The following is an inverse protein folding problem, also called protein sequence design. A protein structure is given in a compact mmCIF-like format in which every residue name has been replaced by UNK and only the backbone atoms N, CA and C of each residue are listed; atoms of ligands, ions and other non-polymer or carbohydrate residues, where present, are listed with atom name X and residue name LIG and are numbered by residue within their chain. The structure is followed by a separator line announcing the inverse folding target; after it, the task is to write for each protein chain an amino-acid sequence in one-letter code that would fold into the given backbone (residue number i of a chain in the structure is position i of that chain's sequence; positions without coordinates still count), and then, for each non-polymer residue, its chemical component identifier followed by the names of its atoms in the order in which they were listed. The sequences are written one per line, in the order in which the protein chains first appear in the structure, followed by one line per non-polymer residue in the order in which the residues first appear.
data_IF_408377264003
#
_entry.id   IF_408377264003
#
_cell.length_a   1.000
_cell.length_b   1.000
_cell.length_c   1.000
_cell.angle_alpha   90.00
_cell.angle_beta   90.00
_cell.angle_gamma   90.00
#
_symmetry.space_group_name_H-M   'P 1'
#
loop_
_entity.id
_entity.type
_entity.pdbx_description
1 polymer ?
#
# COMPACT_ATOMS: atom_id res chain seq x y z
N UNK A 1 -34.55 20.04 -4.27
CA UNK A 1 -34.73 19.21 -5.59
C UNK A 1 -33.59 19.29 -5.57
N UNK A 2 -32.21 18.50 -4.58
CA UNK A 2 -30.94 18.04 -4.82
C UNK A 2 -30.31 17.11 -4.22
N UNK A 3 -31.23 16.06 -4.45
CA UNK A 3 -30.45 14.90 -4.09
C UNK A 3 -31.32 14.03 -5.16
N UNK A 4 -30.01 12.93 -5.38
CA UNK A 4 -30.18 12.41 -6.40
C UNK A 4 -29.20 12.58 -7.49
N UNK A 5 -28.04 12.75 -7.25
CA UNK A 5 -26.36 12.57 -8.22
C UNK A 5 -25.01 12.53 -7.79
N UNK A 6 -25.23 12.03 -6.46
CA UNK A 6 -24.24 10.91 -5.94
C UNK A 6 -24.64 9.86 -5.83
N UNK A 7 -25.30 9.18 -7.01
CA UNK A 7 -25.07 7.46 -6.71
C UNK A 7 -23.68 7.15 -6.79
N UNK A 8 -23.49 6.74 -5.62
CA UNK A 8 -22.13 5.84 -5.57
C UNK A 8 -22.38 4.83 -7.29
N UNK A 9 -21.19 4.92 -7.64
CA UNK A 9 -21.14 4.16 -9.14
C UNK A 9 -20.79 3.04 -8.86
N UNK A 10 -21.62 2.45 -8.17
CA UNK A 10 -21.82 0.95 -7.40
C UNK A 10 -21.23 -0.08 -8.75
N UNK A 11 -21.91 0.35 -10.09
CA UNK A 11 -21.64 -0.61 -11.04
C UNK A 11 -20.21 -0.10 -12.02
N UNK A 12 -19.65 0.85 -11.46
CA UNK A 12 -17.91 0.89 -12.06
C UNK A 12 -17.29 0.11 -10.85
N UNK A 13 -17.46 0.06 -9.76
CA UNK A 13 -16.62 -0.24 -8.83
C UNK A 13 -16.71 -1.66 -8.92
N UNK A 14 -18.04 -2.07 -9.02
CA UNK A 14 -18.27 -4.07 -9.35
C UNK A 14 -17.70 -3.81 -10.60
N UNK A 15 -17.16 -3.27 -11.83
CA UNK A 15 -16.69 -3.84 -13.64
C UNK A 15 -15.05 -3.64 -13.02
N UNK A 16 -14.78 -2.58 -12.66
CA UNK A 16 -13.28 -2.64 -12.15
C UNK A 16 -12.78 -3.65 -11.27
N UNK A 17 -13.44 -4.13 -9.89
CA UNK A 17 -13.14 -5.94 -9.04
C UNK A 17 -13.28 -6.23 -10.23
N UNK A 18 -14.62 -6.34 -11.07
CA UNK A 18 -14.12 -7.80 -12.22
C UNK A 18 -13.46 -7.69 -12.91
N UNK A 19 -12.62 -6.90 -13.70
CA UNK A 19 -11.53 -6.33 -14.64
C UNK A 19 -10.48 -7.09 -14.12
N UNK A 20 -9.81 -6.88 -12.79
CA UNK A 20 -8.89 -7.15 -11.74
C UNK A 20 -8.77 -8.39 -11.53
N UNK A 21 -9.94 -8.96 -11.26
CA UNK A 21 -10.20 -10.32 -10.21
C UNK A 21 -9.42 -11.23 -11.76
N UNK A 22 -10.47 -11.28 -13.07
CA UNK A 22 -9.93 -11.88 -14.27
C UNK A 22 -8.65 -11.90 -14.84
N UNK A 23 -8.03 -10.47 -14.37
CA UNK A 23 -6.55 -10.65 -14.57
C UNK A 23 -5.52 -10.84 -13.77
N UNK A 24 -6.17 -11.93 -12.33
CA UNK A 24 -5.37 -12.58 -11.25
C UNK A 24 -5.14 -11.33 -9.82
N UNK A 25 -5.56 -9.75 -10.16
CA UNK A 25 -5.41 -8.90 -8.96
C UNK A 25 -6.10 -9.21 -7.36
N UNK A 26 -5.21 -9.32 -6.59
CA UNK A 26 -6.15 -9.71 -5.48
C UNK A 26 -7.18 -8.97 -5.04
N UNK A 27 -8.53 -8.94 -5.70
CA UNK A 27 -9.38 -8.39 -4.94
C UNK A 27 -10.45 -9.26 -4.66
N UNK A 28 -11.72 -9.31 -3.72
CA UNK A 28 -12.66 -9.90 -3.71
C UNK A 28 -13.16 -10.50 -4.94
N UNK A 29 -13.68 -11.62 -5.31
CA UNK A 29 -14.40 -12.19 -6.39
C UNK A 29 -16.05 -11.76 -6.61
N UNK A 30 -16.44 -10.88 -7.44
CA UNK A 30 -17.28 -10.03 -7.80
C UNK A 30 -18.65 -10.95 -8.45
N UNK A 31 -19.02 -11.35 -7.54
CA UNK A 31 -20.13 -12.50 -7.88
C UNK A 31 -21.25 -12.09 -8.78
N UNK A 32 -22.07 -11.06 -8.42
CA UNK A 32 -23.31 -10.67 -9.17
C UNK A 32 -23.43 -8.81 -8.74
N UNK A 33 -23.87 -8.76 -9.97
CA UNK A 33 -24.45 -6.93 -10.06
C UNK A 33 -25.65 -6.90 -10.66
N UNK A 34 -26.91 -6.37 -9.76
CA UNK A 34 -27.94 -6.14 -9.13
C UNK A 34 -28.17 -4.39 -10.03
N UNK A 35 -28.70 -4.17 -10.91
CA UNK A 35 -29.26 -3.05 -11.86
C UNK A 35 -30.47 -2.63 -11.03
N UNK A 36 -31.20 -4.20 -10.90
CA UNK A 36 -32.92 -3.41 -10.45
C UNK A 36 -33.09 -3.16 -9.10
N UNK A 37 -33.14 -1.61 -9.19
CA UNK A 37 -33.84 -1.11 -7.85
C UNK A 37 -34.70 -1.80 -7.62
N UNK A 38 -36.08 -2.38 -7.72
CA UNK A 38 -36.63 -2.76 -7.35
C UNK A 38 -36.70 -3.86 -6.28
N UNK A 39 -35.43 -4.70 -6.22
CA UNK A 39 -35.10 -5.96 -5.24
C UNK A 39 -34.97 -5.44 -3.75
N UNK A 40 -34.27 -4.12 -3.82
CA UNK A 40 -33.97 -3.43 -1.82
C UNK A 40 -33.37 -2.06 -2.34
N UNK A 41 -34.07 -1.68 -3.49
CA UNK A 41 -34.58 -0.16 -3.48
C UNK A 41 -33.79 0.70 -3.66
N UNK A 42 -31.99 0.40 -4.13
CA UNK A 42 -30.91 0.72 -4.76
C UNK A 42 -30.06 -0.35 -5.56
N UNK A 43 -29.37 -0.32 -6.46
CA UNK A 43 -28.15 -0.62 -6.73
C UNK A 43 -27.32 -1.51 -5.98
N UNK A 44 -26.95 -2.60 -6.20
CA UNK A 44 -25.98 -3.25 -5.50
C UNK A 44 -25.51 -3.87 -6.10
N UNK A 45 -23.85 -4.66 -5.49
CA UNK A 45 -23.11 -6.22 -6.02
C UNK A 45 -22.83 -7.13 -4.61
N UNK A 46 -22.76 -8.49 -5.39
CA UNK A 46 -22.45 -8.77 -4.42
C UNK A 46 -20.62 -9.17 -4.25
N UNK A 47 -20.15 -9.70 -3.42
CA UNK A 47 -18.73 -10.27 -4.30
C UNK A 47 -18.84 -11.08 -2.61
N UNK A 48 -17.41 -11.75 -3.00
CA UNK A 48 -16.75 -13.15 -1.74
C UNK A 48 -16.40 -12.26 -0.63
N UNK A 49 -16.63 -13.27 0.73
CA UNK A 49 -16.09 -12.67 1.98
C UNK A 49 -15.01 -13.33 1.76
N UNK A 50 -14.10 -12.42 1.58
CA UNK A 50 -12.42 -12.70 2.09
C UNK A 50 -11.76 -12.40 3.44
N UNK A 51 -11.40 -13.56 3.81
CA UNK A 51 -10.76 -13.75 5.61
C UNK A 51 -9.75 -13.51 5.18
N UNK A 52 -9.11 -12.69 6.45
CA UNK A 52 -7.71 -11.94 6.50
C UNK A 52 -7.57 -11.11 7.79
N UNK A 53 -6.39 -10.43 7.90
CA UNK A 53 -6.57 -9.40 8.89
C UNK A 53 -6.34 -7.83 8.36
N UNK A 54 -7.11 -7.03 8.77
CA UNK A 54 -6.97 -5.67 8.96
C UNK A 54 -7.02 -4.87 9.22
N UNK A 55 -5.27 -3.93 9.32
CA UNK A 55 -4.27 -3.34 10.23
C UNK A 55 -5.15 -2.19 10.06
N UNK A 56 -5.93 -1.27 11.17
CA UNK A 56 -6.01 0.03 11.65
C UNK A 56 -4.86 1.09 11.95
N UNK A 57 -4.15 0.39 12.49
CA UNK A 57 -2.77 1.68 13.26
C UNK A 57 -1.69 1.12 12.14
N UNK A 58 -1.11 2.45 11.56
CA UNK A 58 -0.05 2.19 10.74
C UNK A 58 1.28 1.47 11.34
N UNK A 59 1.11 1.68 12.82
CA UNK A 59 2.29 0.45 13.66
C UNK A 59 2.40 -0.65 13.77
N UNK A 60 1.62 -0.93 13.44
CA UNK A 60 1.59 -2.70 13.17
C UNK A 60 1.79 -3.09 14.30
N UNK A 61 1.41 -2.83 15.51
CA UNK A 61 1.94 -3.22 16.98
C UNK A 61 1.83 -4.88 17.20
N UNK A 62 1.22 -5.45 16.75
CA UNK A 62 0.66 -6.98 16.63
C UNK A 62 1.58 -7.76 15.94
N UNK A 63 2.33 -6.85 15.43
CA UNK A 63 3.46 -8.21 14.59
C UNK A 63 5.18 -7.90 14.88
N UNK A 64 5.75 -8.23 14.50
CA UNK A 64 7.29 -8.38 14.43
C UNK A 64 7.92 -7.43 13.72
N UNK A 65 9.14 -6.58 14.22
CA UNK A 65 9.38 -5.65 13.10
C UNK A 65 9.76 -6.33 11.80
N UNK A 66 10.18 -7.58 11.77
CA UNK A 66 11.14 -8.25 10.50
C UNK A 66 9.53 -8.57 9.52
N UNK A 67 8.06 -8.58 10.23
CA UNK A 67 6.79 -9.29 9.90
C UNK A 67 6.36 -7.43 9.13
N UNK A 68 6.36 -6.61 9.76
CA UNK A 68 6.34 -5.14 9.67
C UNK A 68 6.57 -4.77 8.12
N UNK A 69 8.11 -4.89 7.98
CA UNK A 69 8.86 -4.44 6.91
C UNK A 69 8.32 -5.44 5.75
N UNK A 70 7.79 -6.51 6.14
CA UNK A 70 7.52 -7.27 4.65
C UNK A 70 6.13 -7.07 4.56
N UNK A 71 5.12 -7.15 5.38
CA UNK A 71 4.05 -6.25 4.75
C UNK A 71 3.97 -5.34 4.49
N UNK A 72 4.79 -3.77 4.75
CA UNK A 72 4.63 -3.00 3.86
C UNK A 72 5.44 -3.09 2.59
N UNK A 73 6.18 -3.83 2.46
CA UNK A 73 6.87 -4.08 1.30
C UNK A 73 5.77 -4.99 0.12
N UNK A 74 5.02 -6.28 0.56
CA UNK A 74 3.87 -6.53 -0.22
C UNK A 74 2.98 -5.59 -0.41
N UNK A 75 2.77 -4.50 0.35
CA UNK A 75 1.25 -3.29 -0.01
C UNK A 75 2.25 -2.50 -1.30
N UNK A 76 3.18 -2.29 -1.16
CA UNK A 76 3.86 -1.83 -2.42
C UNK A 76 4.03 -2.14 -3.76
N UNK A 77 4.27 -3.63 -3.58
CA UNK A 77 4.63 -4.29 -4.78
C UNK A 77 3.27 -4.24 -5.22
N UNK A 78 1.85 -4.70 -4.73
CA UNK A 78 0.66 -5.05 -4.85
C UNK A 78 0.37 -3.56 -5.49
N UNK A 79 0.54 -2.40 -5.19
CA UNK A 79 0.53 -1.54 -5.56
C UNK A 79 0.97 -0.92 -7.00
N UNK A 80 2.47 -1.08 -7.02
CA UNK A 80 3.49 -1.46 -8.22
C UNK A 80 2.19 -2.25 -9.42
N UNK A 81 2.33 -3.42 -8.97
CA UNK A 81 1.05 -4.40 -9.53
C UNK A 81 -0.04 -3.76 -10.31
N UNK A 82 -0.58 -3.37 -9.59
CA UNK A 82 -1.49 -2.67 -10.43
C UNK A 82 -1.64 -1.35 -11.38
N UNK A 83 -0.88 -0.85 -11.12
CA UNK A 83 -0.18 0.39 -12.01
C UNK A 83 0.41 -0.40 -13.20
N UNK A 84 0.92 -1.28 -13.52
CA UNK A 84 1.53 -2.21 -14.25
C UNK A 84 0.39 -2.57 -15.46
N UNK A 85 -0.47 -2.87 -14.87
CA UNK A 85 -2.16 -3.46 -16.01
C UNK A 85 -2.17 -2.15 -17.02
N UNK A 86 -2.34 -2.89 -18.13
CA UNK A 86 -2.65 -1.73 -19.52
C UNK A 86 -4.31 -1.84 -19.51
N UNK A 87 -4.76 -0.08 -19.24
CA UNK A 87 -6.46 -0.28 -19.86
C UNK A 87 -7.08 -0.96 -20.63
N UNK A 88 -6.21 -1.52 -21.80
CA UNK A 88 -6.50 -2.04 -22.63
C UNK A 88 -6.51 -3.34 -22.63
N UNK A 89 -5.87 -4.17 -21.80
CA UNK A 89 -5.91 -5.79 -21.46
C UNK A 89 -6.77 -5.61 -20.02
N UNK A 90 -7.20 -5.28 -19.70
CA UNK A 90 -8.11 -4.92 -18.44
C UNK A 90 -9.66 -4.58 -19.17
N UNK A 91 -9.73 -4.41 -20.62
CA UNK A 91 -10.75 -4.07 -20.91
C UNK A 91 -11.50 -2.77 -20.43
N UNK A 92 -10.80 -1.75 -20.10
CA UNK A 92 -11.07 -0.62 -19.30
C UNK A 92 -11.06 0.59 -19.55
N UNK A 93 -10.75 0.51 -21.55
CA UNK A 93 -10.84 1.63 -21.94
C UNK A 93 -11.97 2.60 -21.78
N UNK A 94 -11.22 3.91 -21.62
CA UNK A 94 -12.23 5.09 -21.22
C UNK A 94 -12.89 4.43 -20.00
N UNK A 95 -12.52 4.37 -18.98
CA UNK A 95 -13.21 4.22 -17.35
C UNK A 95 -12.92 5.33 -16.92
N UNK A 96 -11.38 6.19 -16.86
CA UNK A 96 -11.73 7.58 -16.45
C UNK A 96 -11.97 8.70 -17.43
N UNK A 97 -11.54 9.83 -17.41
CA UNK A 97 -11.67 11.39 -18.17
C UNK A 97 -10.61 11.74 -18.79
N UNK A 98 -9.83 10.14 -19.42
CA UNK A 98 -8.63 10.97 -19.96
C UNK A 98 -7.72 11.79 -19.69
N UNK A 99 -7.12 12.20 -20.41
CA UNK A 99 -5.61 12.90 -19.94
C UNK A 99 -5.95 14.50 -19.05
N UNK A 100 -4.61 14.78 -18.42
CA UNK A 100 -5.12 15.98 -17.16
C UNK A 100 -5.59 15.57 -16.28
N UNK A 101 -5.30 14.12 -15.14
CA UNK A 101 -5.82 13.87 -13.95
C UNK A 101 -5.00 14.89 -12.88
N UNK A 102 -4.01 15.42 -12.32
CA UNK A 102 -3.34 16.57 -11.72
C UNK A 102 -4.58 17.73 -11.58
N UNK A 103 -4.57 18.30 -12.69
CA UNK A 103 -5.67 19.37 -13.23
C UNK A 103 -6.91 19.53 -12.58
N UNK A 104 -7.19 18.58 -13.29
CA UNK A 104 -8.96 17.71 -12.90
C UNK A 104 -8.85 17.79 -11.04
N UNK A 105 -8.08 17.36 -10.66
CA UNK A 105 -7.63 16.80 -9.40
C UNK A 105 -7.68 18.21 -8.33
N UNK A 106 -6.55 19.22 -8.82
CA UNK A 106 -6.33 20.54 -8.53
C UNK A 106 -7.47 21.33 -8.36
N UNK A 107 -8.27 21.31 -9.39
CA UNK A 107 -9.91 21.84 -9.74
C UNK A 107 -10.76 21.49 -8.77
N UNK A 108 -10.99 20.36 -8.62
CA UNK A 108 -12.25 19.60 -8.03
C UNK A 108 -12.13 19.75 -6.43
N UNK A 109 -10.70 19.34 -5.81
CA UNK A 109 -10.80 19.62 -4.46
C UNK A 109 -10.93 21.37 -4.43
N UNK A 110 -10.13 22.00 -5.03
CA UNK A 110 -10.32 23.44 -5.05
C UNK A 110 -11.57 23.80 -4.69
N UNK A 111 -12.54 23.49 -5.44
CA UNK A 111 -13.68 23.64 -6.01
C UNK A 111 -15.19 23.28 -4.54
N UNK A 112 -14.62 21.91 -4.21
CA UNK A 112 -15.22 21.38 -3.11
C UNK A 112 -14.70 21.87 -1.94
N UNK A 113 -13.42 22.69 -1.36
CA UNK A 113 -12.44 23.34 -0.41
C UNK A 113 -13.82 24.56 -0.16
N UNK A 114 -13.82 25.18 -1.45
CA UNK A 114 -14.41 26.80 -1.53
C UNK A 114 -15.90 26.38 -1.44
N UNK A 115 -16.73 25.35 -1.62
CA UNK A 115 -18.28 25.33 -1.27
C UNK A 115 -18.03 24.87 0.33
N UNK A 116 -17.30 24.38 1.23
CA UNK A 116 -17.20 23.52 2.40
C UNK A 116 -16.93 24.81 3.04
N UNK A 117 -16.14 25.71 2.56
CA UNK A 117 -15.19 26.71 3.67
C UNK A 117 -16.17 27.19 4.19
N UNK A 118 -15.54 27.46 5.80
CA UNK A 118 -16.53 28.42 6.84
C UNK A 118 -15.65 29.42 7.53
N UNK A 119 -14.11 29.15 7.21
CA UNK A 119 -13.44 30.23 7.67
C UNK A 119 -12.26 30.48 6.61
N UNK A 120 -11.54 31.40 6.35
CA UNK A 120 -10.49 31.60 5.18
C UNK A 120 -9.15 31.14 5.74
N UNK A 121 -8.49 29.99 5.39
CA UNK A 121 -7.39 29.32 5.44
C UNK A 121 -6.31 29.79 4.44
N UNK A 122 -5.67 30.74 4.13
CA UNK A 122 -4.57 31.27 3.13
C UNK A 122 -4.05 30.22 2.40
N UNK A 123 -3.56 29.45 3.36
CA UNK A 123 -2.51 28.49 3.22
C UNK A 123 -3.44 27.65 1.89
N UNK A 124 -4.56 27.26 2.02
CA UNK A 124 -4.99 25.77 1.04
C UNK A 124 -5.32 26.96 -0.35
N UNK A 125 -5.25 27.93 -0.01
CA UNK A 125 -5.48 28.66 -1.70
C UNK A 125 -4.21 28.89 -2.44
N UNK A 126 -2.97 29.14 -1.36
CA UNK A 126 -1.80 29.26 -1.78
C UNK A 126 -0.79 27.92 -2.11
N UNK A 127 -1.43 26.83 -1.61
CA UNK A 127 -1.08 25.49 -1.81
C UNK A 127 -1.68 25.39 -3.43
N UNK A 128 -3.23 25.33 -3.32
CA UNK A 128 -3.86 25.63 -4.92
C UNK A 128 -3.34 26.16 -5.73
N UNK A 129 -2.88 27.44 -6.07
CA UNK A 129 -2.01 28.12 -6.79
C UNK A 129 -1.09 27.57 -7.31
N UNK A 130 0.06 26.80 -6.20
CA UNK A 130 1.05 26.36 -6.58
C UNK A 130 0.87 25.08 -7.32
N UNK A 131 0.01 24.14 -6.87
CA UNK A 131 -0.61 22.72 -7.89
C UNK A 131 -0.86 23.09 -9.30
N UNK A 132 -1.32 24.40 -9.13
CA UNK A 132 -2.06 24.50 -10.74
C UNK A 132 -1.26 25.46 -11.57
N UNK A 133 0.69 26.01 -10.90
CA UNK A 133 1.35 26.61 -11.17
C UNK A 133 3.06 25.80 -11.79
N UNK A 134 2.13 24.23 -10.78
CA UNK A 134 3.30 23.54 -11.22
C UNK A 134 3.15 21.51 -11.49
N UNK A 135 2.15 21.98 -12.23
CA UNK A 135 1.69 20.48 -12.90
C UNK A 135 2.64 19.88 -13.74
N UNK A 136 2.80 18.57 -13.55
CA UNK A 136 3.67 17.63 -14.36
C UNK A 136 3.22 17.96 -15.54
N UNK A 137 4.75 17.99 -16.28
CA UNK A 137 5.23 18.40 -17.92
C UNK A 137 4.26 16.60 -18.25
N UNK A 138 4.06 15.59 -17.72
CA UNK A 138 3.45 14.18 -17.69
C UNK A 138 2.25 14.06 -17.19
N UNK A 139 1.42 14.82 -17.51
CA UNK A 139 -0.02 14.96 -17.07
C UNK A 139 -1.01 14.04 -17.84
N UNK A 140 -0.69 13.30 -18.65
CA UNK A 140 -0.86 12.84 -20.08
C UNK A 140 -0.75 11.20 -19.61
N UNK A 141 -0.37 10.54 -18.06
CA UNK A 141 -0.50 8.93 -17.99
C UNK A 141 -1.89 9.14 -17.44
N UNK A 142 -2.10 7.60 -17.97
CA UNK A 142 -4.06 7.18 -18.01
C UNK A 142 -3.35 5.67 -17.25
N UNK A 143 -2.47 5.43 -16.00
CA UNK A 143 -2.38 4.25 -15.71
C UNK A 143 -4.38 4.17 -14.70
N UNK A 144 -4.82 2.48 -14.74
CA UNK A 144 -5.71 2.83 -13.69
C UNK A 144 -4.95 3.29 -12.27
N UNK A 145 -5.40 4.10 -11.67
CA UNK A 145 -5.14 4.04 -9.93
C UNK A 145 -6.53 3.82 -8.57
N UNK A 146 -5.97 3.25 -7.98
CA UNK A 146 -7.18 3.29 -6.75
C UNK A 146 -7.80 4.63 -6.25
N UNK A 147 -6.65 4.97 -6.19
CA UNK A 147 -7.43 6.39 -5.10
C UNK A 147 -7.49 6.86 -3.80
N UNK A 148 -7.33 5.20 -3.18
CA UNK A 148 -7.64 5.50 -1.67
C UNK A 148 -6.86 4.44 -1.16
N UNK A 149 -5.40 4.27 -1.76
CA UNK A 149 -4.79 3.07 -0.93
C UNK A 149 -4.10 3.26 -0.34
N UNK A 150 -4.70 2.83 0.98
CA UNK A 150 -3.97 2.43 2.08
C UNK A 150 -4.45 0.64 2.99
N UNK A 151 -3.51 0.90 4.36
CA UNK A 151 -3.07 -0.56 4.57
C UNK A 151 -4.88 -0.65 5.23
N UNK A 152 -5.48 0.45 5.61
CA UNK A 152 -6.91 -0.59 6.17
C UNK A 152 -8.25 -0.86 5.29
N UNK A 153 -7.45 -0.72 3.65
CA UNK A 153 -8.29 -1.16 2.57
C UNK A 153 -8.13 -2.24 2.44
N UNK A 154 -6.91 -3.08 2.98
CA UNK A 154 -6.05 -4.39 2.79
C UNK A 154 -6.42 -5.49 3.70
N UNK A 155 -6.61 -6.50 2.76
CA UNK A 155 -6.43 -7.52 3.35
C UNK A 155 -5.38 -8.27 3.30
N UNK A 156 -4.72 -8.42 4.64
CA UNK A 156 -3.50 -9.39 4.31
C UNK A 156 -3.98 -10.89 4.56
N UNK A 157 -3.40 -11.24 4.57
CA UNK A 157 -3.67 -13.63 4.75
C UNK A 157 -2.88 -13.42 5.69
N UNK A 158 -3.72 -14.33 6.79
CA UNK A 158 -4.08 -14.54 8.12
C UNK A 158 -2.48 -15.26 9.09
N UNK A 159 -1.90 -15.80 8.22
CA UNK A 159 -0.44 -15.88 8.57
C UNK A 159 1.00 -15.29 8.19
N UNK A 160 0.35 -15.02 6.78
CA UNK A 160 1.88 -14.96 5.87
C UNK A 160 1.44 -12.98 5.31
N UNK A 161 2.63 -12.33 4.98
CA UNK A 161 2.98 -11.22 4.58
C UNK A 161 2.82 -11.11 3.33
N UNK A 162 1.80 -11.32 2.71
CA UNK A 162 0.88 -10.96 1.17
C UNK A 162 -0.66 -10.67 1.46
N UNK A 163 -0.77 -10.27 0.51
CA UNK A 163 -2.12 -9.16 0.44
C UNK A 163 -2.93 -10.27 -0.47
N UNK A 164 -4.48 -10.71 0.28
CA UNK A 164 -5.68 -11.13 -0.14
C UNK A 164 -6.48 -10.50 -1.17
N UNK A 165 -6.68 -9.30 -0.94
CA UNK A 165 -7.74 -8.64 -1.09
C UNK A 165 -7.14 -7.08 -0.97
N UNK A 166 -7.81 -6.42 -2.01
CA UNK A 166 -7.89 -4.41 -2.14
C UNK A 166 -9.17 -4.54 -2.26
N UNK A 167 -9.29 -3.66 -1.17
CA UNK A 167 -10.84 -3.19 -0.84
C UNK A 167 -10.97 -1.82 -0.99
N UNK A 168 -12.67 -1.34 -1.24
CA UNK A 168 -12.92 0.25 -1.88
C UNK A 168 -12.44 1.00 -3.01
N UNK A 169 -12.85 0.39 -4.11
CA UNK A 169 -12.47 0.78 -5.70
C UNK A 169 -13.49 2.15 -5.88
N UNK A 170 -14.14 2.34 -4.79
CA UNK A 170 -15.37 3.61 -5.74
C UNK A 170 -14.35 4.72 -5.88
N UNK A 171 -13.38 5.32 -5.18
CA UNK A 171 -12.67 6.58 -6.11
C UNK A 171 -11.71 6.58 -7.26
N UNK A 172 -11.61 4.91 -7.41
CA UNK A 172 -10.92 4.32 -8.69
C UNK A 172 -11.35 4.72 -9.86
N UNK A 173 -9.83 5.22 -10.94
CA UNK A 173 -10.27 6.13 -11.92
C UNK A 173 -8.66 5.92 -12.72
N UNK A 174 -8.72 6.64 -14.12
CA UNK A 174 -7.52 6.58 -14.68
C UNK A 174 -6.85 8.01 -14.04
N UNK A 175 -5.35 8.00 -13.99
CA UNK A 175 -4.94 9.13 -13.33
C UNK A 175 -2.93 8.40 -13.79
N UNK A 176 -2.27 9.58 -12.62
CA UNK A 176 -1.00 9.66 -13.17
C UNK A 176 -1.11 8.64 -12.01
N UNK A 177 0.15 7.34 -11.83
CA UNK A 177 0.54 6.72 -10.27
C UNK A 177 0.95 6.77 -9.91
N UNK A 178 2.08 7.94 -10.11
CA UNK A 178 2.50 8.88 -8.68
C UNK A 178 1.65 9.56 -7.82
N UNK A 179 0.05 9.35 -7.78
CA UNK A 179 -0.87 10.30 -6.75
C UNK A 179 -1.14 9.05 -6.15
N UNK A 180 -1.66 7.74 -6.55
CA UNK A 180 -1.53 6.64 -4.94
C UNK A 180 -0.49 6.66 -5.03
N UNK A 181 0.77 6.82 -5.06
CA UNK A 181 1.89 6.49 -4.32
C UNK A 181 2.45 7.49 -3.40
N UNK A 182 2.86 8.49 -3.21
CA UNK A 182 2.24 10.20 -2.47
C UNK A 182 1.23 9.78 -1.54
N UNK A 183 -0.25 9.32 -1.99
CA UNK A 183 -1.05 8.95 -1.12
C UNK A 183 -0.89 8.00 -0.22
N UNK A 184 -0.52 6.84 -0.35
CA UNK A 184 0.00 5.89 0.21
C UNK A 184 1.04 6.38 1.26
N UNK A 185 2.19 7.31 0.50
CA UNK A 185 2.97 7.29 1.23
C UNK A 185 2.73 8.71 2.46
N UNK A 186 1.74 9.53 2.47
CA UNK A 186 1.49 10.60 3.42
C UNK A 186 1.74 10.54 4.29
N UNK A 187 1.10 9.58 4.67
CA UNK A 187 1.98 9.15 6.55
C UNK A 187 3.01 9.43 6.88
N UNK A 188 4.00 9.45 5.99
CA UNK A 188 5.88 9.55 6.39
C UNK A 188 5.70 10.87 6.82
N UNK A 189 4.61 12.16 6.59
CA UNK A 189 4.77 13.27 6.47
C UNK A 189 3.92 13.76 7.28
N UNK A 190 3.53 13.32 8.31
CA UNK A 190 2.07 13.60 8.88
C UNK A 190 2.59 14.58 9.90
N UNK A 191 1.41 15.64 9.96
CA UNK A 191 1.94 17.04 10.97
C UNK A 191 2.16 16.54 12.35
N UNK A 192 2.97 16.57 13.09
CA UNK A 192 3.16 16.26 14.50
C UNK A 192 1.88 17.31 15.06
N UNK A 193 1.23 18.08 14.72
CA UNK A 193 0.24 18.74 15.21
C UNK A 193 -0.92 18.06 15.68
N UNK A 194 -1.45 16.67 14.19
CA UNK A 194 -2.23 16.19 14.61
C UNK A 194 -2.52 14.59 14.98
N UNK A 195 -3.11 14.87 15.82
CA UNK A 195 -3.58 13.04 16.19
C UNK A 195 -3.57 12.49 15.25
N UNK A 196 -2.80 11.16 14.93
CA UNK A 196 -2.86 10.00 13.95
C UNK A 196 -3.94 9.49 13.72
N UNK A 197 -4.99 9.46 13.04
CA UNK A 197 -6.04 8.79 12.06
C UNK A 197 -5.87 7.18 12.97
N UNK A 198 -6.85 7.12 13.60
CA UNK A 198 -6.31 5.23 14.15
C UNK A 198 -5.43 4.86 15.30
N UNK A 199 -4.52 5.74 15.61
CA UNK A 199 -3.98 5.37 17.42
C UNK A 199 -4.89 5.20 18.10
N UNK A 200 -4.59 4.14 18.74
CA UNK A 200 -4.72 3.85 20.41
C UNK A 200 -3.22 3.66 21.38
N UNK A 201 -2.13 3.50 20.35
CA UNK A 201 -0.95 3.63 21.20
C UNK A 201 -0.45 5.18 21.16
N UNK A 202 0.94 5.20 21.98
CA UNK A 202 1.86 6.06 22.29
C UNK A 202 3.15 6.04 21.53
N UNK A 203 3.36 5.07 20.82
CA UNK A 203 4.12 5.10 19.32
C UNK A 203 4.20 5.85 18.22
N UNK A 204 4.90 7.23 18.03
CA UNK A 204 5.21 7.22 16.62
C UNK A 204 5.50 6.88 15.87
N UNK A 205 5.09 6.74 14.62
CA UNK A 205 4.98 6.09 13.61
C UNK A 205 6.68 6.10 12.94
N UNK A 206 7.29 7.01 12.99
CA UNK A 206 8.52 6.95 12.27
C UNK A 206 9.38 6.64 13.33
N UNK A 207 9.19 6.29 14.61
CA UNK A 207 10.17 5.89 15.90
C UNK A 207 9.92 4.00 15.78
N UNK A 208 8.69 3.58 15.17
CA UNK A 208 8.16 2.19 15.13
C UNK A 208 9.33 1.20 14.22
N UNK A 209 10.09 0.41 15.22
CA UNK A 209 11.30 -0.56 14.38
C UNK A 209 11.03 -1.22 13.27
N UNK A 210 11.28 -1.74 12.49
CA UNK A 210 10.78 -2.45 11.26
C UNK A 210 10.06 -1.69 10.25
N UNK A 211 9.72 -0.27 10.32
CA UNK A 211 8.64 -0.08 9.48
C UNK A 211 10.15 0.68 8.17
N UNK A 212 9.81 0.40 6.68
CA UNK A 212 10.88 0.72 5.89
C UNK A 212 10.69 2.00 6.01
N UNK A 213 11.83 2.95 5.29
CA UNK A 213 12.14 4.21 5.18
C UNK A 213 11.34 4.37 3.72
N UNK A 214 10.74 5.91 3.19
CA UNK A 214 9.83 5.71 2.02
C UNK A 214 11.10 5.79 0.98
N UNK A 215 12.77 6.01 1.10
CA UNK A 215 13.13 5.66 -0.22
C UNK A 215 13.66 4.24 -0.33
N UNK A 216 13.85 3.10 0.84
CA UNK A 216 13.05 1.59 0.29
C UNK A 216 12.02 1.63 -0.24
N UNK A 217 10.63 1.67 -0.11
CA UNK A 217 9.44 1.82 -0.35
C UNK A 217 9.31 1.94 -2.03
N UNK A 218 10.43 3.34 -2.12
CA UNK A 218 10.32 4.40 -3.89
C UNK A 218 11.10 2.93 -4.79
N UNK A 219 12.21 2.20 -3.83
CA UNK A 219 13.17 1.48 -4.44
C UNK A 219 12.47 0.60 -4.57
N UNK A 220 11.77 -0.20 -4.18
CA UNK A 220 10.91 -1.20 -4.51
C UNK A 220 9.72 -1.03 -5.32
N UNK A 221 9.00 -0.35 -5.65
CA UNK A 221 7.97 0.46 -6.35
C UNK A 221 8.53 0.11 -7.89
N UNK A 222 9.97 1.11 -7.76
CA UNK A 222 10.49 1.18 -8.86
C UNK A 222 10.79 0.25 -9.91
N UNK A 223 11.43 -0.65 -8.68
CA UNK A 223 12.12 -2.19 -9.39
C UNK A 223 10.86 -2.51 -9.99
N UNK A 224 9.80 -3.01 -9.19
CA UNK A 224 8.47 -3.75 -9.43
C UNK A 224 7.98 -3.23 -10.87
N UNK A 225 8.01 -1.82 -11.06
CA UNK A 225 7.44 -1.14 -12.25
C UNK A 225 8.69 -1.18 -13.16
N UNK A 226 10.19 -1.66 -13.30
CA UNK A 226 11.02 -1.33 -14.17
C UNK A 226 11.51 -0.16 -14.41
N UNK A 227 11.03 1.17 -14.00
CA UNK A 227 11.23 2.66 -13.99
C UNK A 227 12.91 2.94 -12.80
N UNK A 228 12.57 4.32 -13.36
CA UNK A 228 13.92 5.03 -12.71
C UNK A 228 13.26 5.51 -10.90
N UNK A 229 14.27 5.35 -10.13
CA UNK A 229 13.87 5.85 -8.62
C UNK A 229 14.31 7.12 -8.59
N UNK A 230 14.51 8.40 -9.77
CA UNK A 230 14.64 9.53 -9.99
C UNK A 230 13.27 9.70 -10.14
N UNK A 231 12.39 10.23 -8.92
CA UNK A 231 10.82 10.81 -9.07
C UNK A 231 10.88 12.22 -8.46
N UNK A 232 11.58 12.71 -9.41
CA UNK A 232 11.49 14.66 -9.32
C UNK A 232 10.34 15.41 -9.12
N UNK A 233 9.42 14.47 -9.84
CA UNK A 233 7.36 14.98 -9.23
C UNK A 233 6.97 14.87 -8.62
N UNK A 234 7.87 13.85 -7.34
CA UNK A 234 6.87 13.02 -6.29
C UNK A 234 6.44 14.04 -5.23
N UNK A 235 7.34 15.52 -5.39
CA UNK A 235 6.41 16.10 -3.73
C UNK A 235 5.71 17.07 -4.75
N UNK A 236 4.93 17.34 -5.72
CA UNK A 236 3.96 17.57 -6.69
C UNK A 236 2.94 16.71 -5.99
N UNK A 237 3.03 15.28 -6.16
CA UNK A 237 1.74 14.40 -6.05
C UNK A 237 1.98 14.23 -4.32
N UNK A 238 2.81 14.36 -3.75
CA UNK A 238 2.95 14.27 -1.77
C UNK A 238 1.77 15.85 -1.69
N UNK A 239 1.87 17.05 -2.23
CA UNK A 239 1.60 18.38 -2.02
C UNK A 239 0.14 17.85 -2.76
N UNK A 240 -0.40 17.40 -3.43
CA UNK A 240 -1.62 17.41 -3.93
C UNK A 240 -2.18 16.10 -3.11
N UNK A 241 -1.78 14.97 -2.41
CA UNK A 241 -2.50 14.45 -1.34
C UNK A 241 -2.48 14.85 -0.27
N UNK A 242 -2.08 15.73 0.59
CA UNK A 242 -2.50 17.00 1.18
C UNK A 242 -3.14 17.47 1.24
N UNK A 243 -3.42 18.71 -0.32
CA UNK A 243 -4.47 19.42 -0.83
C UNK A 243 -5.77 18.35 -0.74
N UNK A 244 -5.70 17.37 -1.43
CA UNK A 244 -7.28 16.72 -1.17
C UNK A 244 -7.59 15.97 0.20
N UNK A 245 -6.56 15.39 0.69
CA UNK A 245 -7.06 14.88 2.46
C UNK A 245 -7.33 16.34 3.29
N UNK A 246 -6.82 17.34 2.80
CA UNK A 246 -7.10 19.00 3.63
C UNK A 246 -9.08 19.44 3.52
N UNK A 247 -8.79 19.15 2.02
CA UNK A 247 -10.36 19.12 1.40
C UNK A 247 -11.54 18.31 2.04
N UNK A 248 -11.03 16.96 2.24
CA UNK A 248 -12.07 15.76 2.44
C UNK A 248 -12.12 16.28 4.21
N UNK A 249 -11.25 16.55 5.09
CA UNK A 249 -11.16 17.20 6.14
C UNK A 249 -12.45 18.65 6.56
N UNK A 250 -12.22 19.67 5.26
CA UNK A 250 -13.28 20.75 5.42
C UNK A 250 -14.45 19.92 5.31
N UNK A 251 -14.55 18.83 3.66
CA UNK A 251 -16.04 18.51 3.59
C UNK A 251 -16.89 17.69 4.57
N UNK A 252 -15.92 17.10 5.70
CA UNK A 252 -16.47 16.34 6.66
C UNK A 252 -16.97 17.27 7.90
N UNK A 253 -16.13 18.28 8.65
CA UNK A 253 -16.45 19.37 9.02
C UNK A 253 -17.53 20.42 8.84
N UNK A 254 -17.88 20.40 7.07
CA UNK A 254 -18.53 21.05 6.87
C UNK A 254 -20.70 20.48 6.82
N UNK A 255 -20.04 19.65 6.68
CA UNK A 255 -21.11 18.30 6.87
C UNK A 255 -21.57 17.81 8.65
N UNK A 256 -20.89 18.21 9.10
CA UNK A 256 -20.87 18.16 10.62
C UNK A 256 -21.97 19.49 11.20
N UNK A 257 -21.08 20.62 10.43
CA UNK A 257 -21.61 22.16 10.96
C UNK A 257 -23.06 22.39 10.54
N UNK A 258 -23.31 21.33 9.22
CA UNK A 258 -25.23 20.95 8.89
C UNK A 258 -25.89 19.93 9.52
N UNK A 259 -25.44 19.39 10.55
CA UNK A 259 -25.99 18.24 11.50
C UNK A 259 -25.77 17.11 10.66
N UNK A 260 -25.53 17.26 9.61
CA UNK A 260 -25.59 15.50 8.64
C UNK A 260 -24.41 14.95 8.71
N UNK A 261 -23.37 14.52 9.88
CA UNK A 261 -22.52 14.01 10.49
C UNK A 261 -22.91 12.98 11.15
N UNK A 262 -22.53 11.06 10.66
CA UNK A 262 -22.69 10.29 11.64
C UNK A 262 -21.83 9.90 12.39
N UNK A 263 -20.44 10.72 12.57
CA UNK A 263 -19.64 10.39 13.49
C UNK A 263 -19.47 11.44 14.35
N UNK A 264 -19.43 11.56 15.90
CA UNK A 264 -19.04 12.16 16.83
C UNK A 264 -17.90 13.02 17.02
N UNK A 265 -16.74 12.26 16.59
CA UNK A 265 -15.55 13.01 16.60
C UNK A 265 -15.13 13.99 15.36
N UNK A 266 -16.37 14.12 14.65
CA UNK A 266 -16.58 15.56 12.74
C UNK A 266 -15.80 16.90 13.01
N UNK A 267 -15.94 16.90 13.93
CA UNK A 267 -15.94 18.26 14.42
C UNK A 267 -13.93 18.60 14.69
N UNK A 268 -13.27 17.28 14.89
CA UNK A 268 -11.84 17.38 15.17
C UNK A 268 -11.21 18.10 13.93
N UNK A 269 -11.74 17.66 12.99
CA UNK A 269 -11.45 17.57 11.19
C UNK A 269 -10.94 19.04 11.07
N UNK A 270 -11.88 19.83 11.82
CA UNK A 270 -11.20 21.78 11.31
C UNK A 270 -9.81 21.65 11.69
N UNK A 271 -9.47 21.64 12.48
CA UNK A 271 -8.33 21.82 13.18
C UNK A 271 -7.24 20.98 12.11
N UNK A 272 -7.61 19.97 11.60
CA UNK A 272 -6.98 19.56 10.67
C UNK A 272 -6.37 20.41 9.33
N UNK A 273 -7.30 20.84 8.71
CA UNK A 273 -7.11 21.59 7.54
C UNK A 273 -5.91 22.35 7.60
N UNK A 274 -5.79 22.98 8.46
CA UNK A 274 -4.67 24.20 7.95
C UNK A 274 -3.39 23.27 8.15
N UNK A 275 -2.78 22.43 9.17
CA UNK A 275 -1.75 21.84 9.29
C UNK A 275 -1.31 20.63 7.96
N UNK A 276 -2.86 20.48 7.88
CA UNK A 276 -2.41 19.43 6.21
C UNK A 276 -1.88 20.34 5.20
N UNK A 277 -2.50 21.17 4.83
CA UNK A 277 -2.32 22.22 3.91
C UNK A 277 -0.83 23.42 3.88
N UNK A 278 -0.19 23.23 5.49
CA UNK A 278 1.00 23.90 5.31
C UNK A 278 1.83 22.96 5.38
N UNK A 279 1.88 21.46 5.79
CA UNK A 279 2.40 20.48 5.24
C UNK A 279 2.61 20.22 3.97
N UNK A 280 1.51 20.46 2.93
CA UNK A 280 1.39 20.11 1.53
C UNK A 280 2.42 21.37 0.81
N UNK A 281 2.48 22.46 1.58
CA UNK A 281 3.13 23.76 1.17
C UNK A 281 4.69 23.70 1.32
N UNK A 282 4.75 22.92 2.26
CA UNK A 282 6.17 22.59 2.95
C UNK A 282 6.94 21.52 1.95
N UNK A 283 6.03 20.51 1.56
CA UNK A 283 6.42 19.62 0.43
C UNK A 283 6.82 20.12 -0.74
N UNK A 284 5.79 20.96 -1.34
CA UNK A 284 6.16 21.18 -2.31
C UNK A 284 7.64 22.22 -2.69
N UNK A 285 8.14 22.55 -1.74
CA UNK A 285 9.33 23.68 -1.83
C UNK A 285 10.39 23.04 -1.34
N UNK A 286 10.41 21.40 -0.99
CA UNK A 286 11.52 20.41 -0.97
C UNK A 286 12.28 20.15 -2.43
N UNK A 287 13.81 20.31 -2.10
CA UNK A 287 14.71 19.96 -3.15
C UNK A 287 14.77 18.64 -3.63
N UNK A 288 14.76 18.06 -3.07
CA UNK A 288 14.96 16.79 -2.68
C UNK A 288 14.48 15.41 -1.57
N UNK A 289 13.99 14.64 -1.99
CA UNK A 289 13.87 13.61 -0.82
C UNK A 289 15.31 12.67 -0.42
N UNK A 290 16.68 12.59 -0.70
CA UNK A 290 17.49 11.83 -0.02
C UNK A 290 17.87 12.74 1.17
N UNK A 291 17.28 12.39 2.01
CA UNK A 291 18.44 12.29 2.85
C UNK A 291 19.70 11.92 2.80
N UNK A 292 21.07 12.12 3.80
CA UNK A 292 22.06 11.61 3.36
C UNK A 292 22.55 9.92 3.10
N UNK A 293 21.42 9.33 3.28
CA UNK A 293 21.52 7.88 2.70
C UNK A 293 21.95 7.55 1.08
N UNK A 294 23.16 7.26 0.87
CA UNK A 294 23.53 6.55 -0.34
C UNK A 294 22.72 5.70 -1.30
N UNK A 295 22.35 5.81 -2.30
CA UNK A 295 21.98 4.80 -2.87
C UNK A 295 22.87 3.92 -2.79
N UNK A 296 22.37 2.31 -2.89
CA UNK A 296 23.18 1.00 -3.12
C UNK A 296 23.23 0.80 -4.61
N UNK A 297 24.78 0.89 -5.13
CA UNK A 297 24.80 0.37 -6.07
C UNK A 297 24.71 -1.13 -6.57
N UNK A 298 24.58 -1.53 -5.42
CA UNK A 298 24.21 -3.05 -5.73
C UNK A 298 23.03 -4.00 -5.94
N UNK A 299 21.83 -3.52 -6.09
CA UNK A 299 20.57 -3.73 -6.57
C UNK A 299 19.78 -4.56 -5.15
N UNK A 300 20.47 -4.27 -4.00
CA UNK A 300 20.06 -4.98 -2.57
C UNK A 300 19.07 -4.22 -2.05
N UNK A 301 17.80 -4.48 -1.89
CA UNK A 301 16.58 -4.35 -1.22
C UNK A 301 16.82 -3.51 0.40
N UNK A 302 17.84 -3.63 1.09
CA UNK A 302 17.67 -3.05 2.37
C UNK A 302 19.50 -2.70 2.65
N UNK A 303 19.58 -1.82 2.90
CA UNK A 303 20.82 -1.81 3.90
C UNK A 303 21.53 -2.62 4.49
N UNK A 304 21.73 -4.22 4.59
CA UNK A 304 22.12 -4.89 5.20
C UNK A 304 22.83 -4.39 6.60
N UNK A 305 22.24 -4.51 7.96
CA UNK A 305 23.19 -3.90 8.88
C UNK A 305 24.04 -4.75 9.32
N UNK A 306 25.17 -4.42 9.64
CA UNK A 306 26.39 -5.47 9.76
C UNK A 306 26.59 -6.30 10.56
N UNK A 307 25.43 -6.64 11.68
CA UNK A 307 24.87 -8.00 12.11
C UNK A 307 24.11 -8.65 10.82
N UNK A 308 23.19 -7.71 9.91
CA UNK A 308 22.18 -8.38 8.94
C UNK A 308 23.38 -9.00 8.16
N UNK A 309 24.60 -8.50 7.74
CA UNK A 309 25.82 -8.60 6.60
C UNK A 309 26.03 -10.05 7.04
N UNK A 310 26.84 -10.47 8.11
CA UNK A 310 27.56 -11.86 9.24
C UNK A 310 26.57 -12.52 9.20
N UNK A 311 24.64 -12.59 9.58
CA UNK A 311 24.08 -13.68 9.50
C UNK A 311 23.80 -14.05 8.00
N UNK A 312 23.82 -12.97 7.13
CA UNK A 312 23.91 -13.39 5.66
C UNK A 312 24.79 -14.66 5.32
N UNK A 313 26.07 -14.07 5.59
CA UNK A 313 27.15 -14.69 5.16
C UNK A 313 27.52 -15.82 5.90
N UNK A 314 26.67 -16.42 7.06
CA UNK A 314 26.26 -17.59 8.05
C UNK A 314 25.74 -18.64 7.41
N UNK A 315 24.53 -17.93 6.46
CA UNK A 315 23.33 -18.51 6.09
C UNK A 315 24.16 -19.12 4.88
N UNK A 316 24.82 -18.27 3.71
CA UNK A 316 25.47 -18.41 2.50
C UNK A 316 26.51 -19.74 2.66
N UNK A 317 27.01 -19.71 4.26
CA UNK A 317 28.27 -20.66 4.42
C UNK A 317 27.68 -21.88 4.44
N UNK A 318 26.78 -22.19 5.24
CA UNK A 318 25.68 -23.18 6.22
C UNK A 318 25.32 -23.35 4.73
N UNK A 319 24.78 -23.12 3.63
CA UNK A 319 23.84 -23.52 2.41
C UNK A 319 24.70 -24.12 1.23
N UNK A 320 26.23 -24.13 0.89
CA UNK A 320 27.52 -24.17 0.28
C UNK A 320 27.80 -25.45 1.17
N UNK A 321 28.24 -25.46 2.32
CA UNK A 321 28.68 -26.54 3.17
C UNK A 321 27.89 -27.61 3.30
N UNK A 322 26.78 -27.71 3.29
CA UNK A 322 25.55 -28.64 4.60
C UNK A 322 24.54 -28.93 3.14
N UNK A 323 24.23 -27.15 3.06
CA UNK A 323 22.57 -28.16 2.33
C UNK A 323 23.00 -28.65 0.89
N UNK A 324 23.52 -27.73 0.03
CA UNK A 324 23.91 -28.09 -1.62
C UNK A 324 24.41 -29.77 -1.31
N UNK A 325 25.26 -29.96 -0.87
CA UNK A 325 25.85 -31.51 -0.81
C UNK A 325 24.84 -32.28 -0.71
N UNK A 326 23.63 -32.11 0.53
CA UNK A 326 22.53 -32.99 0.64
C UNK A 326 21.33 -33.10 -0.27
N UNK A 327 21.87 -32.37 -1.29
CA UNK A 327 20.77 -32.20 -2.63
C UNK A 327 20.23 -33.41 -2.99
N UNK A 328 21.55 -34.03 -3.52
CA UNK A 328 21.54 -35.16 -3.91
C UNK A 328 21.29 -35.91 -2.91
N UNK A 329 21.62 -36.13 -2.12
CA UNK A 329 21.07 -37.69 -1.12
C UNK A 329 19.61 -37.57 -0.89
N UNK A 330 18.77 -36.14 -0.76
CA UNK A 330 17.85 -36.34 -1.25
C UNK A 330 17.07 -36.80 -1.94
N UNK A 331 17.03 -36.45 -3.10
CA UNK A 331 17.19 -36.82 -4.57
C UNK A 331 16.95 -38.14 -4.17
N UNK A 332 18.01 -38.75 -4.06
CA UNK A 332 18.32 -40.09 -3.98
C UNK A 332 17.07 -41.46 -3.72
N UNK A 333 16.94 -40.35 -2.29
CA UNK A 333 16.16 -40.99 -1.23
C UNK A 333 14.55 -41.23 -1.73
N UNK A 334 14.40 -39.97 -2.22
CA UNK A 334 12.90 -40.03 -2.74
C UNK A 334 12.60 -40.62 -3.94
N UNK A 335 13.67 -40.57 -4.87
CA UNK A 335 13.86 -41.57 -5.93
C UNK A 335 13.43 -43.34 -5.99
N UNK A 336 13.97 -43.61 -4.43
CA UNK A 336 14.45 -44.87 -4.35
C UNK A 336 12.90 -45.36 -3.55
N UNK A 337 12.41 -44.58 -2.78
CA UNK A 337 11.29 -45.00 -2.07
C UNK A 337 10.24 -44.31 -2.70
N UNK A 338 9.49 -43.86 -4.19
CA UNK A 338 9.17 -43.58 -5.17
C UNK A 338 7.58 -44.42 -5.28
N UNK A 339 7.64 -46.02 -4.93
CA UNK A 339 6.66 -46.91 -4.82
C UNK A 339 6.14 -47.00 -3.28
N UNK A 340 6.92 -46.68 -2.48
CA UNK A 340 6.72 -47.24 -0.91
C UNK A 340 6.07 -46.17 -0.06
N UNK A 341 5.58 -47.13 0.83
CA UNK A 341 4.52 -46.36 2.25
C UNK A 341 6.15 -44.95 2.94
N UNK A 342 7.07 -45.38 3.03
CA UNK A 342 8.25 -44.66 3.65
C UNK A 342 8.57 -43.22 2.56
N UNK A 343 8.00 -42.95 1.32
CA UNK A 343 7.53 -41.82 0.65
C UNK A 343 7.68 -40.77 1.26
N UNK A 344 6.89 -40.59 2.55
CA UNK A 344 5.88 -39.39 3.40
C UNK A 344 7.47 -39.66 4.52
N UNK A 345 8.31 -40.30 4.82
CA UNK A 345 9.15 -39.98 5.91
C UNK A 345 10.73 -39.13 5.30
N UNK A 346 10.82 -38.31 6.19
CA UNK A 346 11.79 -36.79 6.09
C UNK A 346 13.37 -38.23 6.20
N UNK A 347 14.07 -37.65 5.11
CA UNK A 347 15.62 -38.25 5.24
C UNK A 347 16.69 -37.87 6.53
N UNK A 348 16.90 -38.57 6.96
CA UNK A 348 17.97 -38.49 8.17
C UNK A 348 18.95 -37.71 7.63
N UNK A 349 19.28 -37.13 6.23
CA UNK A 349 20.13 -36.28 6.51
C UNK A 349 19.13 -34.31 6.76
N UNK A 350 18.33 -34.50 6.31
CA UNK A 350 17.27 -33.28 6.58
C UNK A 350 17.01 -33.49 8.32
N UNK A 351 16.86 -34.32 8.88
CA UNK A 351 16.71 -34.13 9.97
C UNK A 351 18.06 -33.47 10.94
N UNK A 352 19.38 -34.27 10.42
CA UNK A 352 20.90 -33.92 10.79
C UNK A 352 21.40 -31.96 10.33
N UNK A 353 20.49 -31.89 9.11
CA UNK A 353 20.61 -30.38 8.96
C UNK A 353 20.14 -28.99 9.60
N UNK A 354 18.81 -29.74 10.14
CA UNK A 354 17.98 -28.86 11.36
C UNK A 354 18.61 -28.80 12.17
N UNK A 355 19.32 -29.60 13.16
CA UNK A 355 19.90 -30.27 14.13
C UNK A 355 21.06 -29.26 14.21
N UNK A 356 21.93 -29.42 13.02
CA UNK A 356 23.15 -28.54 12.77
C UNK A 356 23.11 -26.81 12.55
N UNK A 357 21.91 -26.24 11.83
CA UNK A 357 21.56 -25.11 11.53
C UNK A 357 21.14 -24.58 12.90
N UNK A 358 20.42 -25.30 14.13
CA UNK A 358 19.77 -24.35 15.34
C UNK A 358 21.38 -24.22 15.92
N UNK A 359 22.95 -25.22 16.18
CA UNK A 359 23.71 -24.71 17.08
C UNK A 359 24.32 -23.56 16.59
N UNK A 360 24.67 -23.97 15.10
CA UNK A 360 26.01 -23.47 14.55
C UNK A 360 25.66 -21.72 13.51
N UNK A 361 24.47 -21.30 13.34
CA UNK A 361 23.68 -20.31 12.62
C UNK A 361 22.91 -19.27 13.38
N UNK A 362 22.06 -19.99 13.87
CA UNK A 362 20.75 -19.35 14.38
C UNK A 362 21.09 -18.74 16.18
N UNK A 363 20.80 -17.29 16.32
CA UNK A 363 20.50 -17.01 17.97
C UNK A 363 19.51 -18.20 18.50
N UNK A 364 19.82 -18.39 19.77
CA UNK A 364 17.99 -18.89 20.65
C UNK A 364 17.62 -18.71 20.35
N UNK A 365 17.23 -17.29 19.87
CA UNK A 365 15.77 -16.89 20.03
C UNK A 365 15.16 -17.04 18.96
N UNK A 366 15.32 -17.63 17.51
CA UNK A 366 15.39 -17.89 16.32
C UNK A 366 14.48 -19.50 15.75
N UNK A 367 14.94 -19.99 16.79
CA UNK A 367 14.20 -21.51 16.75
C UNK A 367 12.83 -21.75 16.53
N UNK A 368 12.20 -20.67 17.39
CA UNK A 368 10.50 -20.40 16.88
C UNK A 368 10.16 -20.37 15.35
N UNK A 369 10.93 -19.63 14.44
CA UNK A 369 10.25 -18.91 13.17
C UNK A 369 10.84 -20.12 11.84
N UNK A 370 11.42 -21.44 12.08
CA UNK A 370 12.28 -22.46 10.96
C UNK A 370 10.98 -23.26 11.26
N UNK A 371 10.06 -23.26 12.06
CA UNK A 371 8.83 -24.01 11.92
C UNK A 371 8.12 -24.75 10.78
N UNK A 372 8.27 -23.51 10.19
CA UNK A 372 6.99 -23.13 8.57
C UNK A 372 7.80 -23.06 7.64
N UNK A 373 8.77 -23.51 7.20
CA UNK A 373 9.52 -23.72 6.39
C UNK A 373 9.09 -25.26 5.58
N UNK A 374 8.23 -25.86 5.83
CA UNK A 374 7.61 -26.92 5.68
C UNK A 374 7.39 -27.37 4.57
N UNK A 375 7.30 -26.16 3.58
CA UNK A 375 6.38 -27.05 2.83
C UNK A 375 7.34 -26.60 1.29
N UNK A 376 8.35 -25.64 1.20
CA UNK A 376 9.27 -25.47 0.05
C UNK A 376 10.31 -26.35 -0.33
N UNK A 377 10.40 -27.83 0.20
CA UNK A 377 11.89 -28.86 -0.76
C UNK A 377 10.70 -30.21 -0.43
#
# INVERSE_FOLDING_TARGET
MVEREESLKVDREYHVQKALFSAGFPVPEPLLYCSDVSVIGTEFYVMEHVQGRVFRDLTLPEVSPAERSALYVAMIETLARLHSFSLHSLGLQGYGRGPGYCRRQVKTWKKQYDASAHVDIPTMNQLAEWLMNNLPAGDNEENLIHGDFRIDNIIFHPREARIVAVLDWELSTTGHPLADLAYTAAFYFWPNTIKQLGQGGTLSFRDTVGIPSLEELISVYCRCRGISTDLSNLNFFLALSYFKIAGICQGVYARYLLGNSSAENSYEFAEMVKPLAETGLLLSKRTSFTGDAQPSDTGELFQQTKKGQEVLLKVKRFMKQHVFPAEKEVVEYYAKDENSLDRWKKPSVILKLKSLMSLRVMPPTWNAAFGEMEIAM
#
